data_IF_247850949787
#
_entry.id   IF_247850949787
#
_cell.length_a   1.000
_cell.length_b   1.000
_cell.length_c   1.000
_cell.angle_alpha   90.00
_cell.angle_beta   90.00
_cell.angle_gamma   90.00
#
_symmetry.space_group_name_H-M   'P 1'
#
loop_
_entity.id
_entity.type
_entity.pdbx_description
1 polymer ?
#
# COMPACT_ATOMS: atom_id res chain seq x y z
N UNK A 1 22.05 -5.50 15.27
CA UNK A 1 20.86 -6.09 14.58
C UNK A 1 19.89 -5.73 14.64
N UNK A 2 18.58 -5.30 14.12
CA UNK A 2 17.31 -4.34 15.04
C UNK A 2 16.54 -5.59 15.23
N UNK A 3 16.70 -6.42 14.02
CA UNK A 3 15.47 -8.05 14.52
C UNK A 3 16.04 -9.17 14.85
N UNK A 4 15.76 -9.95 15.81
CA UNK A 4 16.40 -11.07 16.35
C UNK A 4 15.08 -12.38 16.62
N UNK A 5 16.03 -13.44 16.95
CA UNK A 5 14.42 -14.75 17.12
C UNK A 5 14.61 -14.66 18.90
N UNK A 6 13.63 -14.82 19.35
CA UNK A 6 13.61 -15.41 20.54
C UNK A 6 13.04 -16.44 20.83
N UNK A 7 13.49 -17.32 21.22
CA UNK A 7 12.58 -18.53 21.75
C UNK A 7 11.99 -18.32 23.23
N UNK A 8 10.64 -18.72 23.23
CA UNK A 8 10.04 -18.86 24.09
C UNK A 8 9.41 -20.50 24.84
N UNK A 9 9.28 -20.83 25.71
CA UNK A 9 9.11 -22.11 26.58
C UNK A 9 7.53 -22.36 26.93
N UNK A 10 6.58 -23.14 26.00
CA UNK A 10 5.51 -23.22 26.44
C UNK A 10 5.35 -24.36 27.38
N UNK A 11 5.56 -25.22 27.74
CA UNK A 11 5.66 -26.15 28.71
C UNK A 11 6.39 -26.50 29.61
N UNK A 12 6.11 -26.39 31.07
CA UNK A 12 6.91 -26.30 32.68
C UNK A 12 7.52 -27.15 32.46
N UNK A 13 6.97 -28.43 32.12
CA UNK A 13 7.26 -29.68 32.51
C UNK A 13 8.34 -30.58 31.41
N UNK A 14 9.29 -30.26 30.77
CA UNK A 14 10.51 -30.99 29.55
C UNK A 14 10.83 -32.10 30.35
N UNK A 15 10.28 -33.17 30.21
CA UNK A 15 11.24 -34.59 30.64
C UNK A 15 12.12 -34.44 29.38
N UNK A 16 13.08 -34.85 30.43
CA UNK A 16 14.87 -34.77 29.90
C UNK A 16 15.33 -35.41 28.52
N UNK A 17 14.00 -35.40 27.43
CA UNK A 17 14.13 -35.46 26.21
C UNK A 17 14.27 -34.35 25.37
N UNK A 18 13.63 -33.18 25.55
CA UNK A 18 13.82 -32.16 24.75
C UNK A 18 15.05 -30.99 24.78
N UNK A 19 16.43 -31.79 24.80
CA UNK A 19 17.38 -30.71 23.87
C UNK A 19 16.87 -30.45 22.28
N UNK A 20 17.33 -29.12 21.98
CA UNK A 20 17.10 -28.82 20.42
C UNK A 20 18.11 -30.04 20.10
N UNK A 21 18.06 -31.05 19.46
CA UNK A 21 19.73 -31.87 18.82
C UNK A 21 19.06 -31.93 17.72
N UNK A 22 19.89 -30.97 17.10
CA UNK A 22 19.87 -31.83 15.64
C UNK A 22 21.26 -31.84 14.99
N UNK A 23 21.98 -33.51 15.45
CA UNK A 23 23.01 -33.99 15.09
C UNK A 23 24.31 -33.12 16.64
N UNK A 24 25.52 -33.00 16.59
CA UNK A 24 26.33 -32.36 17.53
C UNK A 24 25.95 -30.98 17.80
N UNK A 25 25.72 -30.08 17.47
CA UNK A 25 25.11 -29.12 17.88
C UNK A 25 23.97 -28.92 18.59
N UNK A 26 24.26 -27.86 19.75
CA UNK A 26 23.52 -28.07 20.73
C UNK A 26 23.10 -26.15 21.42
N UNK A 27 21.57 -26.27 21.97
CA UNK A 27 21.20 -24.91 22.41
C UNK A 27 20.67 -25.15 23.61
N UNK A 28 21.32 -24.88 25.00
CA UNK A 28 20.33 -24.79 25.67
C UNK A 28 19.45 -23.91 25.64
N UNK A 29 17.78 -24.17 25.95
CA UNK A 29 16.43 -23.99 25.53
C UNK A 29 15.94 -24.43 27.11
N UNK A 30 16.54 -24.12 27.83
CA UNK A 30 16.42 -24.02 29.73
C UNK A 30 15.11 -23.45 29.84
N UNK A 31 15.25 -22.33 29.16
CA UNK A 31 14.52 -20.94 29.77
C UNK A 31 14.61 -20.02 28.58
N UNK A 32 13.65 -18.92 28.58
CA UNK A 32 13.58 -18.13 27.50
C UNK A 32 14.92 -17.29 26.61
N UNK A 33 14.95 -17.22 25.78
CA UNK A 33 16.40 -17.41 24.75
C UNK A 33 16.82 -16.07 23.80
N UNK A 34 17.21 -15.28 23.94
CA UNK A 34 16.90 -14.01 22.64
C UNK A 34 18.25 -15.16 21.33
N UNK A 35 18.45 -15.52 20.60
CA UNK A 35 19.32 -15.94 19.63
C UNK A 35 19.73 -14.73 18.64
N UNK A 36 21.03 -14.29 19.01
CA UNK A 36 21.67 -13.14 17.96
C UNK A 36 22.76 -13.51 17.35
N UNK A 37 23.06 -15.16 17.42
CA UNK A 37 24.49 -15.68 16.40
C UNK A 37 23.77 -16.50 15.28
N UNK A 38 24.34 -16.16 13.90
CA UNK A 38 23.33 -16.60 13.07
C UNK A 38 24.11 -18.98 13.13
N UNK A 39 25.04 -18.96 13.96
CA UNK A 39 25.38 -20.74 14.45
C UNK A 39 23.67 -21.32 15.16
N UNK A 40 23.28 -20.35 16.21
CA UNK A 40 22.24 -20.93 16.90
C UNK A 40 20.29 -20.16 16.10
N UNK A 41 20.70 -19.28 15.12
CA UNK A 41 19.59 -19.70 14.35
C UNK A 41 19.62 -20.39 13.33
N UNK A 42 20.53 -20.86 12.51
CA UNK A 42 20.73 -22.04 11.73
C UNK A 42 20.16 -23.47 12.83
N UNK A 43 20.52 -23.58 13.66
CA UNK A 43 19.86 -24.75 14.82
C UNK A 43 18.37 -24.71 15.13
N UNK A 44 18.05 -23.22 15.06
CA UNK A 44 16.02 -23.14 15.70
C UNK A 44 16.03 -23.45 13.95
N UNK A 45 16.33 -22.96 12.92
CA UNK A 45 16.02 -23.43 11.63
C UNK A 45 15.93 -24.51 11.39
N UNK A 46 16.84 -25.57 11.49
CA UNK A 46 16.69 -26.82 11.26
C UNK A 46 15.74 -27.76 12.11
N UNK A 47 15.49 -27.12 12.90
CA UNK A 47 14.50 -27.44 13.90
C UNK A 47 12.75 -27.83 13.30
N UNK A 48 12.76 -26.53 12.99
CA UNK A 48 11.38 -25.88 12.64
C UNK A 48 11.30 -26.79 11.21
N UNK A 49 12.40 -26.21 10.47
CA UNK A 49 12.23 -27.17 9.09
C UNK A 49 12.14 -28.91 8.76
N UNK A 50 12.72 -29.45 10.19
CA UNK A 50 12.95 -31.04 9.91
C UNK A 50 11.15 -30.86 10.57
N UNK A 51 10.30 -30.54 10.98
CA UNK A 51 8.89 -30.48 11.57
C UNK A 51 9.33 -31.31 12.66
N UNK A 52 9.90 -30.81 13.78
CA UNK A 52 10.56 -31.49 14.65
C UNK A 52 9.11 -31.41 16.19
N UNK A 53 8.50 -32.31 16.27
CA UNK A 53 7.14 -32.29 16.66
C UNK A 53 7.18 -31.91 18.11
N UNK A 54 8.69 -32.49 18.88
CA UNK A 54 9.04 -32.13 20.36
C UNK A 54 9.28 -30.90 20.64
N UNK A 55 10.28 -30.21 19.76
CA UNK A 55 10.17 -29.13 19.64
C UNK A 55 9.22 -27.88 19.37
N UNK A 56 8.40 -28.06 18.11
CA UNK A 56 7.13 -27.26 17.59
C UNK A 56 5.89 -27.12 19.20
N UNK A 57 6.31 -28.14 20.18
CA UNK A 57 4.91 -28.54 21.15
C UNK A 57 5.92 -27.80 22.39
N UNK A 58 7.18 -27.95 22.59
CA UNK A 58 7.60 -27.44 23.60
C UNK A 58 7.93 -25.69 23.75
N UNK A 59 7.94 -25.75 22.11
CA UNK A 59 8.72 -24.38 21.90
C UNK A 59 8.29 -23.21 21.15
N UNK A 60 7.73 -21.62 21.59
CA UNK A 60 7.08 -21.17 20.55
C UNK A 60 8.48 -20.00 19.79
N UNK A 61 8.29 -19.70 18.91
CA UNK A 61 9.68 -18.90 18.26
C UNK A 61 8.87 -17.66 18.11
N UNK A 62 9.65 -16.31 18.34
CA UNK A 62 9.01 -15.05 18.13
C UNK A 62 10.09 -14.19 17.58
N UNK A 63 9.60 -12.72 16.56
CA UNK A 63 10.54 -11.65 15.98
C UNK A 63 10.83 -10.78 17.41
N UNK A 64 11.95 -10.73 18.13
CA UNK A 64 12.32 -9.22 18.22
C UNK A 64 12.72 -8.11 18.17
N UNK A 65 11.95 -7.11 18.01
CA UNK A 65 12.64 -6.11 17.31
C UNK A 65 13.56 -5.15 18.75
N UNK A 66 14.69 -5.30 18.87
CA UNK A 66 15.82 -4.67 19.50
C UNK A 66 15.95 -3.11 19.82
N UNK A 67 15.10 -2.61 18.91
CA UNK A 67 15.03 -0.84 18.87
C UNK A 67 14.00 -0.73 19.71
N UNK A 68 13.13 -1.51 19.79
CA UNK A 68 11.67 -0.99 20.51
C UNK A 68 11.44 -1.71 21.67
N UNK A 69 12.22 -3.11 21.87
CA UNK A 69 11.90 -3.93 22.52
C UNK A 69 10.52 -4.17 22.78
N UNK A 70 9.90 -4.77 21.53
CA UNK A 70 9.00 -5.52 21.51
C UNK A 70 9.17 -6.40 20.64
N UNK A 71 7.74 -7.52 20.88
CA UNK A 71 7.87 -8.93 20.18
C UNK A 71 6.95 -8.49 19.00
N UNK A 72 7.10 -8.69 17.51
CA UNK A 72 6.59 -9.03 16.48
C UNK A 72 5.61 -10.04 17.00
N UNK A 73 4.30 -10.18 17.50
CA UNK A 73 3.49 -10.96 17.47
C UNK A 73 3.03 -12.25 16.60
N UNK A 74 3.68 -13.17 16.35
CA UNK A 74 3.05 -14.31 15.64
C UNK A 74 2.22 -15.52 15.97
N UNK A 75 0.96 -14.98 16.12
CA UNK A 75 0.22 -16.46 16.47
C UNK A 75 -0.51 -16.70 15.50
N UNK A 76 0.28 -17.73 14.77
CA UNK A 76 -0.35 -18.70 13.69
C UNK A 76 -1.08 -19.89 14.14
N UNK A 77 -2.40 -19.85 13.96
CA UNK A 77 -3.57 -20.74 14.01
C UNK A 77 -2.66 -22.18 13.38
N UNK A 78 -1.98 -22.34 12.42
CA UNK A 78 -1.20 -23.79 12.01
C UNK A 78 -0.09 -23.42 11.18
N UNK A 79 0.75 -24.23 11.68
CA UNK A 79 2.76 -24.02 11.06
C UNK A 79 3.17 -23.10 12.07
N UNK A 80 2.94 -22.85 13.28
CA UNK A 80 3.38 -21.29 13.64
C UNK A 80 4.82 -21.10 13.78
N UNK A 81 5.34 -22.00 14.55
CA UNK A 81 6.75 -21.45 14.42
C UNK A 81 7.51 -21.95 12.50
N UNK A 82 6.86 -22.71 11.84
CA UNK A 82 7.70 -22.35 10.26
C UNK A 82 7.15 -21.33 9.31
N UNK A 83 5.90 -20.32 9.65
CA UNK A 83 5.59 -19.11 9.81
C UNK A 83 6.67 -18.19 10.33
N UNK A 84 6.61 -17.89 11.63
CA UNK A 84 7.87 -17.00 11.70
C UNK A 84 9.02 -17.07 11.42
N UNK A 85 9.66 -18.35 11.22
CA UNK A 85 10.53 -18.53 10.66
C UNK A 85 10.94 -18.06 9.49
N UNK A 86 10.10 -17.87 8.48
CA UNK A 86 9.62 -17.30 7.27
C UNK A 86 9.84 -16.01 7.22
N UNK A 87 8.73 -15.36 8.24
CA UNK A 87 8.97 -13.86 8.08
C UNK A 87 10.06 -13.16 8.71
N UNK A 88 11.13 -13.95 9.62
CA UNK A 88 12.21 -13.72 10.00
C UNK A 88 13.28 -13.33 9.21
N UNK A 89 13.44 -14.62 8.51
CA UNK A 89 14.48 -15.01 7.01
C UNK A 89 13.82 -14.07 6.11
N UNK A 90 12.69 -13.70 6.09
CA UNK A 90 12.30 -12.35 5.07
C UNK A 90 12.98 -11.36 5.25
N UNK A 91 13.04 -10.72 6.75
CA UNK A 91 13.40 -9.44 7.21
C UNK A 91 14.87 -9.61 7.27
N UNK A 92 15.57 -10.69 7.26
CA UNK A 92 16.98 -10.75 6.87
C UNK A 92 17.57 -10.71 5.37
N UNK A 93 16.27 -10.66 4.66
CA UNK A 93 16.71 -10.84 3.28
C UNK A 93 16.52 -9.22 2.93
N UNK A 94 16.06 -8.30 3.64
CA UNK A 94 16.17 -7.15 3.16
C UNK A 94 14.49 -6.60 2.89
N UNK A 95 13.61 -7.71 2.53
CA UNK A 95 12.70 -7.65 2.52
C UNK A 95 11.73 -5.75 3.15
N UNK A 96 11.08 -5.53 2.62
CA UNK A 96 10.83 -3.90 3.06
C UNK A 96 9.98 -4.51 4.79
N UNK A 97 10.41 -3.96 5.45
CA UNK A 97 9.41 -4.51 6.83
C UNK A 97 7.91 -4.07 6.59
N UNK A 98 7.31 -3.39 5.97
CA UNK A 98 6.03 -3.22 5.78
C UNK A 98 5.03 -4.22 4.80
N UNK A 99 6.18 -4.78 4.04
CA UNK A 99 5.86 -6.28 2.58
C UNK A 99 5.73 -7.40 3.90
N UNK A 100 6.69 -6.99 5.21
CA UNK A 100 6.50 -8.61 5.76
C UNK A 100 5.83 -8.61 7.21
N UNK A 101 5.03 -6.92 7.29
CA UNK A 101 4.01 -6.97 7.93
C UNK A 101 2.27 -7.38 7.27
N UNK A 102 2.53 -6.88 5.82
CA UNK A 102 1.36 -7.68 5.35
C UNK A 102 1.61 -8.71 4.53
N UNK A 103 2.80 -9.98 4.54
CA UNK A 103 3.14 -11.41 4.36
C UNK A 103 2.33 -11.79 5.74
N UNK A 104 2.83 -11.40 6.94
CA UNK A 104 2.04 -11.38 8.31
C UNK A 104 0.65 -11.30 8.75
N UNK A 105 -0.18 -10.64 7.85
CA UNK A 105 -1.52 -9.98 8.10
C UNK A 105 -2.25 -11.01 7.08
N UNK A 106 -1.73 -11.53 5.57
CA UNK A 106 -2.13 -12.88 4.79
C UNK A 106 -1.87 -13.92 5.33
N UNK A 107 -0.68 -14.35 6.15
CA UNK A 107 -0.82 -15.61 7.19
C UNK A 107 -1.37 -15.74 8.24
N UNK A 108 -1.96 -14.53 8.68
CA UNK A 108 -3.01 -14.85 9.52
C UNK A 108 -4.24 -14.93 9.15
N UNK A 109 -4.28 -14.67 8.41
CA UNK A 109 -5.79 -14.99 7.49
C UNK A 109 -5.99 -16.36 6.54
N UNK A 110 -4.85 -16.91 6.00
CA UNK A 110 -4.79 -17.96 5.28
C UNK A 110 -4.62 -19.30 6.39
N UNK A 111 -3.79 -18.59 7.79
CA UNK A 111 -3.72 -19.71 8.94
C UNK A 111 -4.79 -20.39 9.49
N UNK A 112 -6.28 -19.71 9.16
CA UNK A 112 -7.67 -20.20 9.67
C UNK A 112 -8.41 -21.46 8.42
N UNK A 113 -7.63 -20.42 7.39
CA UNK A 113 -8.58 -21.84 5.98
C UNK A 113 -7.43 -22.94 6.00
N UNK A 114 -6.01 -23.09 6.51
CA UNK A 114 -5.43 -23.88 6.12
C UNK A 114 -6.04 -24.95 7.55
N UNK A 115 -6.31 -24.39 8.95
CA UNK A 115 -6.67 -25.02 9.45
C UNK A 115 -8.21 -25.88 9.19
N UNK A 116 -9.30 -24.82 8.60
CA UNK A 116 -10.72 -25.44 8.44
C UNK A 116 -10.76 -26.71 7.34
N UNK A 117 -9.23 -26.52 6.26
CA UNK A 117 -8.89 -27.13 5.34
C UNK A 117 -8.22 -28.60 5.43
N UNK A 118 -7.29 -28.46 6.59
CA UNK A 118 -6.32 -29.37 7.44
C UNK A 118 -5.38 -29.42 6.10
N UNK A 119 -4.49 -28.05 5.34
CA UNK A 119 -4.11 -28.52 4.72
C UNK A 119 -3.04 -26.70 4.56
N UNK A 120 -1.87 -27.27 4.80
CA UNK A 120 -0.76 -25.59 4.34
C UNK A 120 -1.03 -25.48 2.98
N UNK A 121 -1.12 -24.01 3.21
CA UNK A 121 -1.58 -22.83 1.79
C UNK A 121 0.26 -23.18 1.04
N UNK A 122 1.28 -23.87 1.60
CA UNK A 122 2.32 -24.26 0.24
C UNK A 122 2.21 -25.36 -0.07
N UNK A 123 0.57 -26.44 -0.18
CA UNK A 123 0.15 -27.33 -0.43
C UNK A 123 -1.14 -27.56 -1.34
N UNK A 124 -1.52 -25.92 -1.21
CA UNK A 124 -2.59 -25.48 -1.61
C UNK A 124 -2.82 -25.81 -3.49
N UNK A 125 -4.01 -26.17 -4.45
CA UNK A 125 -4.17 -26.58 -5.30
C UNK A 125 -4.42 -25.50 -5.77
N UNK A 126 -5.46 -25.71 -7.56
CA UNK A 126 -6.03 -24.64 -7.86
C UNK A 126 -6.95 -24.21 -7.23
N UNK A 127 -7.98 -25.00 -7.28
CA UNK A 127 -9.44 -25.04 -6.48
C UNK A 127 -9.15 -24.36 -4.93
N UNK A 128 -8.61 -24.83 -4.47
CA UNK A 128 -8.69 -24.51 -2.72
C UNK A 128 -8.23 -22.82 -3.31
N UNK A 129 -6.97 -22.27 -4.04
CA UNK A 129 -7.05 -20.78 -3.99
C UNK A 129 -8.23 -20.03 -4.42
N UNK A 130 -8.72 -20.93 -5.63
CA UNK A 130 -10.39 -20.16 -5.89
C UNK A 130 -11.08 -20.03 -4.70
N UNK A 131 -11.18 -21.31 -3.50
CA UNK A 131 -12.17 -21.25 -2.74
C UNK A 131 -11.86 -20.02 -1.75
N UNK A 132 -10.51 -20.17 -1.37
CA UNK A 132 -9.61 -19.15 -0.47
C UNK A 132 -10.13 -17.51 -0.99
N UNK A 133 -9.99 -17.52 -2.60
CA UNK A 133 -10.54 -16.50 -2.90
C UNK A 133 -12.15 -15.81 -2.97
N UNK A 134 -13.02 -17.10 -3.00
CA UNK A 134 -14.26 -16.92 -2.76
C UNK A 134 -14.57 -16.53 -1.35
N UNK A 135 -14.41 -17.05 -0.22
CA UNK A 135 -13.97 -17.05 1.64
C UNK A 135 -13.73 -15.90 1.13
N UNK A 136 -12.72 -14.61 0.92
CA UNK A 136 -12.45 -13.61 1.74
C UNK A 136 -13.30 -12.64 1.36
N UNK A 137 -13.99 -13.10 -0.12
CA UNK A 137 -15.24 -11.83 -0.98
C UNK A 137 -16.22 -12.07 0.03
N UNK A 138 -16.39 -13.52 0.51
CA UNK A 138 -17.96 -13.76 1.29
C UNK A 138 -17.92 -12.91 2.02
N UNK A 139 -16.26 -12.81 3.06
CA UNK A 139 -16.53 -12.21 4.36
C UNK A 139 -16.11 -10.35 4.36
N UNK A 140 -16.65 -10.02 3.03
CA UNK A 140 -16.50 -8.78 2.59
C UNK A 140 -15.36 -7.84 2.14
N UNK A 141 -14.06 -8.78 1.80
CA UNK A 141 -12.97 -8.28 0.66
C UNK A 141 -13.22 -7.53 -0.31
N UNK A 142 -12.95 -6.42 -0.85
CA UNK A 142 -12.77 -6.54 -2.24
C UNK A 142 -11.85 -7.33 -3.08
N UNK A 143 -12.17 -7.77 -4.44
CA UNK A 143 -11.91 -8.62 -5.55
C UNK A 143 -10.29 -8.44 -5.25
N UNK A 144 -10.43 -7.02 -5.56
CA UNK A 144 -9.05 -6.11 -5.45
C UNK A 144 -7.99 -7.01 -4.46
N UNK A 145 -8.75 -6.84 -3.31
CA UNK A 145 -7.60 -7.02 -1.91
C UNK A 145 -8.13 -8.67 -2.13
N UNK A 146 -8.65 -9.31 -2.46
CA UNK A 146 -8.34 -11.49 -2.48
C UNK A 146 -7.53 -11.15 -3.56
N UNK A 147 -7.48 -10.59 -4.54
CA UNK A 147 -6.24 -10.92 -5.63
C UNK A 147 -4.88 -10.65 -5.24
N UNK A 148 -4.83 -9.54 -4.26
CA UNK A 148 -3.58 -9.12 -3.46
C UNK A 148 -2.89 -9.97 -2.51
N UNK A 149 -4.17 -10.82 -1.72
CA UNK A 149 -3.64 -11.47 -0.90
C UNK A 149 -3.22 -12.97 -1.60
N UNK A 150 -3.80 -13.12 -2.60
CA UNK A 150 -3.53 -14.57 -3.41
C UNK A 150 -1.83 -14.42 -4.15
N UNK A 151 -1.57 -12.72 -3.95
CA UNK A 151 -0.05 -12.74 -5.05
C UNK A 151 0.65 -12.42 -4.06
N UNK A 152 0.02 -12.08 -2.45
CA UNK A 152 1.85 -12.28 -1.39
C UNK A 152 1.37 -13.84 -1.10
N UNK A 153 0.24 -14.42 -1.25
CA UNK A 153 0.77 -16.19 -1.05
C UNK A 153 1.62 -16.40 -1.46
N UNK A 154 1.59 -16.23 -3.32
CA UNK A 154 2.22 -16.28 -4.13
C UNK A 154 3.96 -15.88 -3.86
N UNK A 155 4.02 -14.86 -3.52
CA UNK A 155 5.30 -14.53 -2.99
C UNK A 155 5.90 -15.14 -1.98
N UNK A 156 4.93 -15.34 -0.52
CA UNK A 156 5.39 -16.00 0.22
C UNK A 156 6.31 -17.67 -0.03
N UNK A 157 5.31 -18.41 -0.84
CA UNK A 157 5.40 -19.96 -1.65
C UNK A 157 6.91 -19.84 -2.02
N UNK A 158 7.13 -18.78 -2.65
CA UNK A 158 8.69 -18.51 -3.58
C UNK A 158 10.00 -18.43 -1.90
N UNK A 159 9.12 -17.45 -0.95
CA UNK A 159 10.06 -17.27 0.19
C UNK A 159 10.22 -18.60 1.00
N UNK A 160 9.12 -19.04 0.71
CA UNK A 160 9.59 -20.13 1.31
C UNK A 160 9.94 -20.99 1.14
N UNK A 161 10.28 -21.20 -0.15
CA UNK A 161 11.09 -22.31 -1.45
C UNK A 161 12.91 -22.03 -0.91
N UNK A 162 13.18 -20.76 -1.07
CA UNK A 162 14.46 -20.22 -1.23
C UNK A 162 14.83 -20.90 0.62
N UNK A 163 13.77 -20.09 1.33
CA UNK A 163 14.31 -20.79 2.36
C UNK A 163 14.39 -21.94 3.24
N UNK A 164 13.71 -22.69 2.58
CA UNK A 164 13.26 -24.66 3.08
C UNK A 164 13.63 -25.06 1.97
N UNK A 165 13.76 -24.79 0.94
CA UNK A 165 14.46 -25.21 -0.74
C UNK A 165 15.08 -27.19 -0.26
N UNK A 166 15.51 -26.58 0.68
CA UNK A 166 17.08 -27.53 0.89
C UNK A 166 16.33 -28.93 1.92
N UNK A 167 15.41 -28.99 2.44
CA UNK A 167 15.11 -29.27 3.93
C UNK A 167 13.69 -30.12 3.66
N UNK A 168 12.89 -29.15 2.93
CA UNK A 168 11.39 -29.63 2.88
C UNK A 168 11.21 -31.01 1.49
N UNK A 169 11.07 -32.35 1.41
CA UNK A 169 11.22 -33.07 0.76
C UNK A 169 10.71 -32.74 -0.46
N UNK A 170 9.21 -32.05 0.19
CA UNK A 170 8.01 -31.56 -1.01
C UNK A 170 8.36 -30.57 -1.90
N UNK A 171 9.24 -29.54 -1.43
CA UNK A 171 9.51 -28.05 -2.13
C UNK A 171 10.04 -28.80 -3.60
N UNK A 172 10.68 -29.89 -3.80
CA UNK A 172 11.85 -29.81 -4.85
C UNK A 172 10.93 -30.41 -5.82
N UNK A 173 9.22 -31.00 -5.63
CA UNK A 173 8.13 -31.39 -6.92
C UNK A 173 7.16 -30.40 -6.94
N UNK A 174 7.16 -29.34 -6.47
CA UNK A 174 5.83 -28.29 -6.26
C UNK A 174 5.69 -27.15 -6.92
N UNK A 175 7.00 -26.58 -6.94
CA UNK A 175 7.59 -25.06 -7.27
C UNK A 175 7.69 -24.41 -8.39
N UNK A 176 7.13 -24.92 -9.51
CA UNK A 176 7.71 -24.68 -10.88
C UNK A 176 7.39 -23.83 -10.59
N UNK A 177 8.25 -22.53 -11.74
CA UNK A 177 7.18 -21.37 -12.54
C UNK A 177 5.80 -21.56 -12.45
N UNK A 178 5.36 -22.77 -13.10
CA UNK A 178 4.11 -23.05 -13.06
C UNK A 178 2.89 -22.96 -12.26
N UNK A 179 3.44 -23.52 -10.75
CA UNK A 179 2.41 -23.47 -9.58
C UNK A 179 2.51 -21.62 -9.52
N UNK A 180 3.38 -20.83 -9.38
CA UNK A 180 3.21 -19.20 -9.38
C UNK A 180 2.36 -19.02 -10.75
N UNK A 181 2.26 -19.60 -11.64
CA UNK A 181 1.36 -19.28 -12.72
C UNK A 181 -0.10 -19.47 -12.54
N UNK A 182 -0.43 -20.61 -11.68
CA UNK A 182 -1.68 -21.41 -11.50
C UNK A 182 -1.93 -19.71 -10.23
N UNK A 183 -1.56 -19.39 -9.15
CA UNK A 183 -1.95 -18.28 -8.56
C UNK A 183 -2.10 -16.97 -9.47
N UNK A 184 -1.23 -16.74 -10.21
CA UNK A 184 -1.46 -15.43 -11.31
C UNK A 184 -2.57 -15.70 -12.26
N UNK A 185 -2.28 -17.04 -13.03
CA UNK A 185 -3.60 -17.14 -13.84
C UNK A 185 -5.13 -17.26 -13.18
N UNK A 186 -4.82 -17.86 -12.00
CA UNK A 186 -6.32 -17.67 -10.88
C UNK A 186 -6.48 -16.79 -10.68
N UNK A 187 -5.59 -15.45 -10.40
CA UNK A 187 -6.30 -14.03 -10.30
C UNK A 187 -6.88 -13.55 -11.48
N UNK A 188 -6.29 -13.97 -12.35
CA UNK A 188 -6.43 -12.72 -13.51
C UNK A 188 -7.86 -13.49 -14.23
N UNK A 189 -7.95 -14.68 -13.97
CA UNK A 189 -9.28 -15.29 -14.59
C UNK A 189 -10.85 -15.11 -13.80
N UNK A 190 -10.31 -15.45 -12.58
CA UNK A 190 -11.47 -15.32 -11.53
C UNK A 190 -11.96 -13.51 -11.52
N UNK A 191 -10.84 -13.18 -11.68
CA UNK A 191 -11.36 -11.54 -11.86
C UNK A 191 -12.02 -10.83 -12.89
N UNK A 192 -12.19 -12.04 -13.87
CA UNK A 192 -12.13 -11.13 -15.36
C UNK A 192 -13.85 -12.36 -15.73
N UNK A 193 -14.15 -13.21 -15.23
CA UNK A 193 -15.29 -14.72 -15.61
C UNK A 193 -15.96 -14.21 -14.50
N UNK A 194 -16.21 -14.69 -13.36
CA UNK A 194 -16.91 -14.73 -12.41
C UNK A 194 -17.65 -13.22 -12.21
N UNK A 195 -16.86 -12.29 -11.83
CA UNK A 195 -17.76 -10.81 -11.71
C UNK A 195 -17.43 -9.60 -12.61
N UNK A 196 -16.95 -10.09 -13.98
CA UNK A 196 -16.68 -9.04 -15.05
C UNK A 196 -15.53 -8.20 -14.61
N UNK A 197 -15.47 -7.00 -14.87
CA UNK A 197 -14.02 -6.38 -15.31
C UNK A 197 -14.82 -5.40 -13.64
N UNK A 198 -14.72 -5.92 -12.70
CA UNK A 198 -15.93 -5.08 -11.76
C UNK A 198 -14.93 -5.35 -10.37
N UNK A 199 -13.61 -4.60 -10.98
CA UNK A 199 -13.07 -3.32 -10.12
C UNK A 199 -13.38 -1.85 -10.10
N UNK A 200 -14.67 -2.06 -10.45
CA UNK A 200 -15.54 -0.94 -11.07
C UNK A 200 -17.50 -1.42 -10.37
N UNK A 201 -17.47 -2.15 -10.02
CA UNK A 201 -19.09 -2.43 -9.97
C UNK A 201 -19.63 -2.76 -8.41
N UNK A 202 -18.44 -1.97 -7.46
CA UNK A 202 -19.42 -1.58 -6.34
C UNK A 202 -19.26 -0.06 -6.37
N UNK A 203 -20.63 0.56 -6.49
CA UNK A 203 -21.01 1.50 -6.71
C UNK A 203 -20.40 2.72 -7.82
N UNK A 204 -21.55 3.68 -8.20
CA UNK A 204 -20.95 4.46 -8.77
C UNK A 204 -19.59 5.17 -8.31
N UNK A 205 -18.31 5.06 -9.06
CA UNK A 205 -17.27 5.52 -8.78
C UNK A 205 -17.39 7.34 -8.36
N UNK A 206 -17.79 7.83 -7.42
CA UNK A 206 -18.47 8.88 -6.87
C UNK A 206 -17.40 9.92 -7.23
N UNK A 207 -17.48 10.49 -8.50
CA UNK A 207 -16.85 11.64 -9.44
C UNK A 207 -17.22 12.85 -8.51
N UNK A 208 -16.18 14.11 -8.28
CA UNK A 208 -15.89 14.95 -7.66
C UNK A 208 -15.94 16.16 -8.45
N UNK A 209 -16.93 17.01 -8.56
CA UNK A 209 -16.53 18.52 -9.25
C UNK A 209 -16.64 18.88 -8.90
N UNK A 210 -16.24 20.16 -9.56
CA UNK A 210 -15.91 21.95 -8.81
C UNK A 210 -16.93 22.07 -7.62
N UNK A 211 -18.52 21.84 -7.75
CA UNK A 211 -19.79 22.54 -6.89
C UNK A 211 -19.10 21.95 -5.65
N UNK A 212 -19.07 20.57 -5.75
CA UNK A 212 -18.42 19.24 -4.42
C UNK A 212 -17.28 19.99 -3.66
N UNK A 213 -16.05 20.66 -4.51
CA UNK A 213 -15.14 21.49 -3.31
C UNK A 213 -15.45 22.54 -2.89
N UNK A 214 -16.38 23.60 -3.90
CA UNK A 214 -17.01 24.43 -3.08
C UNK A 214 -17.78 24.30 -1.99
N UNK A 215 -18.54 23.26 -2.02
CA UNK A 215 -19.94 22.86 -0.75
C UNK A 215 -18.88 21.99 0.24
N UNK A 216 -17.59 21.98 -0.17
CA UNK A 216 -16.41 21.25 1.14
C UNK A 216 -15.98 22.70 2.13
N UNK A 217 -15.74 23.96 0.81
CA UNK A 217 -15.02 24.83 1.27
C UNK A 217 -16.30 25.38 2.10
N UNK A 218 -17.39 26.01 1.57
CA UNK A 218 -18.68 26.15 2.70
C UNK A 218 -18.77 25.92 3.92
N UNK A 219 -19.17 24.18 3.85
CA UNK A 219 -19.33 23.60 5.59
C UNK A 219 -18.46 22.93 6.37
N UNK A 220 -16.97 22.85 5.63
CA UNK A 220 -16.23 22.65 6.57
C UNK A 220 -14.81 23.45 6.89
N UNK A 221 -14.38 23.37 8.27
CA UNK A 221 -12.95 24.53 8.51
C UNK A 221 -11.89 24.32 7.20
N UNK A 222 -11.17 25.44 7.49
CA UNK A 222 -9.97 25.12 6.63
C UNK A 222 -8.98 24.25 6.21
N UNK A 223 -8.51 23.34 8.21
CA UNK A 223 -8.04 22.90 8.25
C UNK A 223 -8.47 21.00 7.91
N UNK A 224 -9.87 20.83 6.68
CA UNK A 224 -10.46 19.93 6.43
C UNK A 224 -10.50 20.23 4.63
N UNK A 225 -11.29 21.34 4.59
CA UNK A 225 -11.54 22.03 3.15
C UNK A 225 -10.40 21.99 2.53
N UNK A 226 -9.30 22.25 3.15
CA UNK A 226 -7.91 22.95 2.03
C UNK A 226 -7.07 21.36 1.68
N UNK A 227 -7.43 20.32 2.47
CA UNK A 227 -6.66 19.07 2.20
C UNK A 227 -7.37 19.07 0.72
N UNK A 228 -8.44 18.48 1.10
CA UNK A 228 -9.90 18.23 -0.25
C UNK A 228 -9.87 19.32 -1.57
N UNK A 229 -9.50 20.66 -1.31
CA UNK A 229 -8.87 21.54 -2.32
C UNK A 229 -7.62 21.11 -3.14
N UNK A 230 -6.25 20.92 -2.17
CA UNK A 230 -4.87 20.35 -2.86
C UNK A 230 -5.25 19.52 -3.32
N UNK A 231 -5.75 18.22 -2.75
CA UNK A 231 -5.86 17.24 -3.45
C UNK A 231 -6.87 16.84 -4.69
N UNK A 232 -7.74 17.84 -5.12
CA UNK A 232 -8.51 18.23 -6.04
C UNK A 232 -7.27 18.90 -7.12
N UNK A 233 -6.42 19.76 -6.96
CA UNK A 233 -5.96 20.49 -7.42
C UNK A 233 -4.25 19.84 -7.68
N UNK A 234 -4.12 18.63 -7.35
CA UNK A 234 -3.11 17.59 -8.07
C UNK A 234 -2.33 17.58 -7.12
N UNK A 235 -1.90 17.94 -5.77
CA UNK A 235 -1.22 17.61 -4.74
C UNK A 235 -1.29 15.76 -4.60
N UNK A 236 0.29 15.63 -4.05
CA UNK A 236 0.17 14.43 -3.99
C UNK A 236 0.35 13.79 -2.27
N UNK A 237 -0.72 13.12 -2.34
CA UNK A 237 -0.06 12.10 -0.68
C UNK A 237 -0.16 10.76 -0.58
N UNK A 238 1.23 10.02 -0.83
CA UNK A 238 0.80 8.53 -0.21
C UNK A 238 1.96 8.03 0.48
N UNK A 239 2.05 7.12 0.14
CA UNK A 239 3.36 6.57 1.18
C UNK A 239 5.15 7.06 0.64
N UNK A 240 5.28 6.89 -0.65
CA UNK A 240 5.91 7.89 -1.40
C UNK A 240 6.26 9.07 -1.52
N UNK A 241 4.75 9.90 -1.67
CA UNK A 241 4.53 11.19 -2.16
C UNK A 241 4.30 11.90 -1.01
N UNK A 242 4.33 12.57 -0.37
CA UNK A 242 4.15 13.66 0.63
C UNK A 242 4.02 15.25 0.56
N UNK A 243 3.41 15.88 -0.65
CA UNK A 243 3.26 17.02 -1.02
C UNK A 243 2.64 17.73 -0.43
N UNK A 244 0.97 17.51 0.60
CA UNK A 244 0.16 18.11 1.60
C UNK A 244 0.64 18.40 2.23
N UNK A 245 1.41 16.88 3.51
CA UNK A 245 1.94 16.61 4.72
C UNK A 245 3.02 17.79 4.93
N UNK A 246 4.04 17.88 3.72
CA UNK A 246 5.03 18.68 3.93
C UNK A 246 5.40 19.92 3.81
N UNK A 247 3.95 20.08 2.57
CA UNK A 247 3.96 21.84 2.47
C UNK A 247 4.03 22.99 3.17
N UNK A 248 5.14 23.90 2.95
CA UNK A 248 5.04 24.56 4.15
C UNK A 248 4.72 26.21 3.52
N UNK A 249 4.18 27.33 4.41
CA UNK A 249 3.59 28.21 4.39
C UNK A 249 4.55 28.78 3.26
N UNK A 250 5.55 28.98 3.44
CA UNK A 250 6.56 30.13 2.16
C UNK A 250 6.78 29.32 0.96
N UNK A 251 5.83 27.73 0.60
CA UNK A 251 5.77 27.76 -0.87
C UNK A 251 4.57 28.02 -1.39
N UNK A 252 3.66 28.58 -0.76
CA UNK A 252 2.51 29.28 -1.13
C UNK A 252 2.48 31.01 -1.48
N UNK A 253 2.74 31.71 -2.54
CA UNK A 253 2.56 33.16 -2.68
C UNK A 253 1.77 33.45 -3.59
N UNK A 254 0.85 34.09 -3.03
CA UNK A 254 -0.35 34.64 -3.46
C UNK A 254 -1.65 32.93 -3.92
N UNK A 255 -2.11 33.24 -4.95
CA UNK A 255 -2.60 32.19 -5.53
C UNK A 255 -2.19 31.10 -6.32
N UNK A 256 -0.33 30.92 -6.07
CA UNK A 256 0.30 29.62 -6.28
C UNK A 256 0.89 28.92 -5.41
N UNK A 257 1.13 28.09 -5.65
CA UNK A 257 1.65 26.62 -4.68
C UNK A 257 2.53 26.13 -5.66
N UNK A 258 4.26 26.43 -4.75
CA UNK A 258 5.25 25.86 -5.85
C UNK A 258 6.23 24.69 -5.24
N UNK A 259 5.64 23.63 -5.72
CA UNK A 259 6.33 21.74 -5.26
C UNK A 259 7.60 22.03 -5.80
N UNK A 260 8.63 21.38 -5.00
CA UNK A 260 10.17 21.33 -5.25
C UNK A 260 10.56 19.78 -5.05
N UNK A 261 9.74 19.04 -5.23
CA UNK A 261 9.82 17.43 -5.00
C UNK A 261 10.29 17.12 -5.89
N UNK A 262 9.96 15.61 -6.59
CA UNK A 262 10.38 14.31 -7.45
C UNK A 262 9.79 15.32 -8.73
N UNK A 263 8.51 15.78 -8.94
CA UNK A 263 7.78 16.77 -9.71
C UNK A 263 7.64 17.74 -9.55
N UNK A 264 8.53 18.70 -9.82
CA UNK A 264 8.47 20.17 -9.36
C UNK A 264 7.46 20.61 -10.85
N UNK A 265 6.53 21.49 -9.53
CA UNK A 265 5.78 22.27 -10.81
C UNK A 265 5.06 23.16 -10.04
N UNK A 266 4.35 24.09 -10.44
CA UNK A 266 3.61 25.56 -9.79
C UNK A 266 2.20 25.08 -10.32
N UNK A 267 1.41 24.98 -8.89
CA UNK A 267 -0.50 24.54 -8.52
C UNK A 267 -0.43 26.08 -8.86
N UNK A 268 -1.76 26.28 -9.63
CA UNK A 268 -2.54 27.83 -9.88
C UNK A 268 -3.66 27.07 -8.82
N UNK A 269 -4.24 27.79 -7.51
CA UNK A 269 -5.57 28.07 -7.19
C UNK A 269 -6.59 29.04 -7.88
N UNK A 270 -7.86 28.77 -7.56
CA UNK A 270 -8.68 29.71 -8.03
C UNK A 270 -8.65 30.56 -7.05
N UNK A 271 -8.68 32.38 -7.03
CA UNK A 271 -8.93 33.09 -5.73
C UNK A 271 -9.46 32.82 -4.25
N UNK A 272 -10.89 32.42 -4.50
CA UNK A 272 -11.56 32.14 -3.40
C UNK A 272 -10.98 30.46 -2.70
N UNK A 273 -10.45 29.46 -3.62
CA UNK A 273 -9.54 29.07 -2.91
C UNK A 273 -8.27 29.04 -2.12
N UNK A 274 -7.58 29.89 -3.11
CA UNK A 274 -6.04 30.59 -2.20
C UNK A 274 -6.47 31.27 -1.28
N UNK A 275 -7.61 32.12 -1.14
CA UNK A 275 -7.79 32.67 0.08
C UNK A 275 -8.18 31.81 1.27
N UNK A 276 -8.83 30.57 0.79
CA UNK A 276 -9.24 29.81 1.85
C UNK A 276 -8.24 28.96 2.18
N UNK A 277 -7.15 28.22 1.53
CA UNK A 277 -5.93 27.82 2.16
C UNK A 277 -5.10 28.93 2.72
N UNK A 278 -4.93 30.21 2.24
CA UNK A 278 -4.20 30.96 2.94
C UNK A 278 -4.85 31.37 4.53
N UNK A 279 -6.31 31.12 4.61
CA UNK A 279 -6.59 31.05 6.50
C UNK A 279 -5.86 29.82 7.42
N UNK A 280 -5.09 29.26 6.54
CA UNK A 280 -4.02 28.50 7.53
C UNK A 280 -2.62 28.52 7.68
N UNK A 281 -2.60 29.24 7.15
CA UNK A 281 -0.91 30.32 6.90
C UNK A 281 -0.42 31.63 7.89
N UNK A 282 -1.96 31.84 8.31
CA UNK A 282 -2.12 33.12 9.17
C UNK A 282 -1.44 33.06 10.27
N UNK A 283 -0.90 33.99 10.68
CA UNK A 283 0.04 34.37 11.86
C UNK A 283 1.65 32.95 12.22
N UNK A 284 1.62 32.45 10.85
CA UNK A 284 2.73 31.33 10.60
C UNK A 284 4.00 31.73 10.12
N UNK A 285 5.14 30.85 10.38
CA UNK A 285 6.59 31.80 9.67
C UNK A 285 6.24 30.92 8.41
N UNK A 286 7.16 31.25 7.27
CA UNK A 286 7.76 30.59 6.09
C UNK A 286 7.72 29.13 6.24
N UNK A 287 8.77 29.00 7.44
CA UNK A 287 8.80 27.56 7.76
C UNK A 287 8.30 26.51 8.00
N UNK A 288 7.37 27.06 8.49
CA UNK A 288 5.89 26.53 9.25
C UNK A 288 5.40 25.40 7.91
N UNK A 289 4.81 24.05 9.01
CA UNK A 289 4.19 23.18 7.58
C UNK A 289 3.04 23.97 8.24
N UNK A 290 1.75 24.12 6.69
CA UNK A 290 0.76 24.53 6.42
C UNK A 290 -0.17 23.69 7.41
N UNK A 291 -0.22 22.26 7.33
CA UNK A 291 -0.79 21.19 8.07
C UNK A 291 -0.28 20.77 9.24
N UNK A 292 -0.03 21.68 10.58
CA UNK A 292 0.68 20.71 11.88
C UNK A 292 -0.19 20.30 13.00
N UNK A 293 0.23 19.63 13.78
CA UNK A 293 -0.58 18.47 14.88
C UNK A 293 -0.82 20.37 15.82
N UNK A 294 -2.17 20.60 16.41
CA UNK A 294 -2.65 21.39 17.06
C UNK A 294 -3.19 21.44 18.47
N UNK A 295 -2.76 19.46 18.36
CA UNK A 295 -3.27 19.33 19.81
C UNK A 295 -2.57 19.82 21.15
N UNK A 296 -3.86 20.20 22.21
CA UNK A 296 -3.23 20.90 23.62
C UNK A 296 -2.65 20.08 24.14
N UNK A 297 -2.61 18.95 23.67
CA UNK A 297 -1.39 17.76 24.76
C UNK A 297 0.14 17.55 24.24
N UNK A 298 0.17 18.10 22.96
CA UNK A 298 1.92 17.80 22.24
C UNK A 298 2.76 18.86 22.77
N UNK A 299 3.79 18.62 23.10
CA UNK A 299 5.10 19.29 23.38
C UNK A 299 5.13 20.19 22.14
N UNK A 300 5.57 21.48 22.00
CA UNK A 300 6.08 22.69 20.97
C UNK A 300 6.76 22.03 20.14
N UNK A 301 7.38 21.07 20.35
CA UNK A 301 8.58 20.57 19.21
C UNK A 301 7.85 19.79 18.47
N UNK A 302 6.70 18.35 18.58
CA UNK A 302 5.80 18.07 18.13
C UNK A 302 4.90 18.19 17.65
N UNK A 303 4.48 20.24 17.90
CA UNK A 303 3.73 20.85 17.25
C UNK A 303 4.45 21.28 16.07
N UNK A 304 5.87 21.62 15.73
CA UNK A 304 6.54 21.61 14.66
C UNK A 304 6.33 20.69 13.46
N UNK A 305 6.07 19.37 13.96
CA UNK A 305 5.84 18.27 12.69
C UNK A 305 4.89 18.47 12.12
N UNK A 306 5.19 17.68 10.83
CA UNK A 306 3.92 17.89 9.82
C UNK A 306 2.58 16.46 9.91
N UNK A 307 1.40 16.71 9.69
CA UNK A 307 0.72 16.08 9.95
C UNK A 307 0.87 15.21 9.28
N UNK A 308 0.84 13.71 9.42
CA UNK A 308 1.00 12.74 9.37
C UNK A 308 -0.05 12.25 7.89
N UNK A 309 0.33 11.62 6.98
CA UNK A 309 -0.74 10.96 6.08
C UNK A 309 -1.94 10.43 6.66
N UNK A 310 -2.22 9.16 7.87
CA UNK A 310 -3.23 8.64 7.94
C UNK A 310 -4.28 9.92 8.75
N UNK A 311 -3.45 10.87 9.19
CA UNK A 311 -4.76 11.93 10.04
C UNK A 311 -4.93 12.31 8.82
N UNK A 312 -4.10 13.13 7.80
CA UNK A 312 -4.75 13.81 6.51
C UNK A 312 -6.07 13.39 5.98
N UNK A 313 -5.56 11.71 5.18
CA UNK A 313 -6.29 10.79 4.47
C UNK A 313 -7.47 10.21 4.77
N UNK A 314 -7.10 9.66 6.05
CA UNK A 314 -8.14 8.71 6.94
C UNK A 314 -8.98 9.58 7.62
N UNK A 315 -8.42 10.60 8.78
CA UNK A 315 -9.53 11.13 9.72
C UNK A 315 -9.57 12.22 9.63
N UNK A 316 -9.96 13.35 8.56
CA UNK A 316 -10.23 14.11 7.93
C UNK A 316 -10.85 14.34 6.96
N UNK A 317 -10.15 13.35 6.28
CA UNK A 317 -11.30 13.27 4.39
C UNK A 317 -12.59 12.31 4.91
N UNK A 318 -12.31 11.76 6.24
CA UNK A 318 -13.59 10.52 6.24
C UNK A 318 -14.74 11.79 7.02
N UNK A 319 -14.58 13.25 7.00
CA UNK A 319 -15.51 14.31 7.63
C UNK A 319 -16.03 14.60 6.54
N UNK A 320 -15.91 14.58 5.18
CA UNK A 320 -16.36 15.18 3.86
C UNK A 320 -17.41 14.31 3.40
N UNK A 321 -17.61 13.00 3.65
CA UNK A 321 -18.10 11.96 3.79
C UNK A 321 -19.93 12.17 3.53
N UNK A 322 -19.74 12.89 4.88
CA UNK A 322 -21.18 12.83 4.99
C UNK A 322 -22.20 14.54 4.63
N UNK A 323 -21.47 15.19 3.61
CA UNK A 323 -21.56 16.62 3.73
C UNK A 323 -22.13 15.99 1.85
N UNK A 324 -20.69 15.56 1.14
CA UNK A 324 -21.09 15.02 -0.17
C UNK A 324 -21.95 13.78 -0.63
N UNK A 325 -22.32 13.02 0.10
CA UNK A 325 -23.34 12.28 0.86
C UNK A 325 -22.84 10.94 -0.66
N UNK A 326 -21.70 11.25 -0.51
CA UNK A 326 -20.51 10.16 -1.15
C UNK A 326 -19.20 9.72 -0.35
N UNK A 327 -18.53 9.08 -0.70
CA UNK A 327 -16.85 8.76 0.12
C UNK A 327 -16.10 8.63 -0.96
N UNK A 328 -15.62 9.64 -1.75
CA UNK A 328 -15.06 9.85 -2.39
C UNK A 328 -13.18 9.46 -1.65
N UNK A 329 -12.52 8.59 -2.15
CA UNK A 329 -11.20 8.35 -1.70
C UNK A 329 -10.26 9.39 -2.78
N UNK A 330 -9.14 9.46 -2.01
CA UNK A 330 -7.93 10.29 -2.56
C UNK A 330 -7.58 10.17 -4.05
N UNK A 331 -8.08 8.90 -4.92
CA UNK A 331 -7.35 8.55 -5.61
C UNK A 331 -8.52 9.31 -6.78
N UNK A 332 -9.79 9.12 -5.99
CA UNK A 332 -11.53 9.47 -7.11
C UNK A 332 -10.74 11.45 -7.04
N UNK A 333 -10.75 12.06 -5.89
CA UNK A 333 -10.92 13.58 -5.99
C UNK A 333 -9.48 13.60 -6.58
N UNK A 334 -8.20 13.54 -6.43
CA UNK A 334 -7.33 13.46 -7.30
C UNK A 334 -7.53 13.17 -8.99
N UNK A 335 -8.44 11.92 -9.38
CA UNK A 335 -8.56 11.73 -10.60
C UNK A 335 -9.73 13.03 -11.09
N UNK A 336 -10.69 13.14 -10.27
CA UNK A 336 -11.72 14.01 -10.92
C UNK A 336 -11.03 15.34 -11.22
N UNK A 337 -10.13 16.05 -10.29
CA UNK A 337 -9.25 17.11 -10.25
C UNK A 337 -8.85 17.22 -12.11
N UNK A 338 -7.83 16.20 -11.94
CA UNK A 338 -6.82 15.45 -13.24
C UNK A 338 -7.76 15.95 -14.90
N UNK A 339 -9.17 15.41 -14.56
CA UNK A 339 -10.12 15.40 -15.54
C UNK A 339 -10.76 17.25 -15.68
N UNK A 340 -10.58 17.98 -14.60
CA UNK A 340 -11.48 18.93 -14.48
C UNK A 340 -10.68 19.80 -15.11
N UNK A 341 -8.93 19.61 -14.73
CA UNK A 341 -7.92 20.65 -15.33
C UNK A 341 -7.58 20.47 -16.65
N UNK A 342 -7.60 19.07 -17.48
CA UNK A 342 -7.32 18.97 -18.83
C UNK A 342 -8.68 19.47 -19.47
N UNK A 343 -9.99 19.45 -19.00
CA UNK A 343 -11.01 19.53 -19.87
C UNK A 343 -10.94 21.44 -19.84
N UNK A 344 -10.69 22.02 -18.81
CA UNK A 344 -10.81 23.03 -18.97
C UNK A 344 -9.44 23.97 -19.41
N UNK A 345 -8.54 23.27 -19.46
CA UNK A 345 -7.41 23.72 -20.17
C UNK A 345 -7.34 23.69 -22.13
N UNK A 346 -8.12 22.26 -22.34
CA UNK A 346 -8.39 22.11 -23.69
C UNK A 346 -9.13 23.25 -24.15
N UNK A 347 -10.65 23.57 -23.04
CA UNK A 347 -11.26 24.14 -24.04
C UNK A 347 -10.86 25.51 -24.11
N UNK A 348 -10.06 26.05 -23.01
CA UNK A 348 -8.94 26.97 -23.44
C UNK A 348 -8.12 27.33 -24.59
N UNK A 349 -6.97 26.42 -24.63
CA UNK A 349 -5.95 26.48 -25.92
C UNK A 349 -6.66 25.75 -27.14
N UNK A 350 -7.99 25.29 -27.40
CA UNK A 350 -7.96 24.78 -28.21
C UNK A 350 -9.36 25.07 -29.12
N UNK A 351 -9.89 25.75 -30.02
CA UNK A 351 -11.05 26.45 -31.08
C UNK A 351 -11.71 24.91 -31.30
N UNK A 352 -12.56 25.44 -31.83
CA UNK A 352 -13.49 24.41 -32.44
C UNK A 352 -13.05 22.92 -33.35
N UNK A 353 -11.55 23.28 -33.92
CA UNK A 353 -11.25 23.28 -35.26
C UNK A 353 -9.61 22.36 -35.03
N UNK A 354 -9.29 22.08 -33.61
CA UNK A 354 -8.04 21.54 -32.98
C UNK A 354 -7.64 20.20 -33.98
N UNK A 355 -6.57 19.85 -34.59
CA UNK A 355 -6.20 18.58 -35.04
C UNK A 355 -5.93 17.77 -33.88
N UNK A 356 -5.99 16.54 -34.18
CA UNK A 356 -5.72 15.43 -32.96
C UNK A 356 -4.20 15.39 -32.65
N UNK A 357 -3.32 15.90 -33.35
CA UNK A 357 -1.96 16.01 -32.36
C UNK A 357 -1.85 17.45 -31.65
N UNK A 358 -2.91 18.57 -31.52
CA UNK A 358 -2.64 19.57 -31.15
C UNK A 358 -3.29 19.12 -29.77
N UNK A 359 -4.36 18.69 -29.79
CA UNK A 359 -5.13 17.98 -28.47
C UNK A 359 -4.31 17.35 -27.40
N UNK A 360 -3.48 16.21 -28.22
CA UNK A 360 -2.49 15.34 -27.58
C UNK A 360 -1.65 16.01 -26.90
N UNK A 361 -0.84 17.28 -27.62
CA UNK A 361 0.09 17.97 -26.81
C UNK A 361 -0.69 18.44 -25.67
N UNK A 362 -1.50 19.42 -25.95
CA UNK A 362 -2.45 19.86 -24.63
C UNK A 362 -2.82 18.86 -23.42
N UNK A 363 -3.00 17.68 -23.61
CA UNK A 363 -3.01 16.66 -23.12
C UNK A 363 -1.76 16.52 -22.24
N UNK A 364 -0.80 15.87 -22.88
CA UNK A 364 0.50 15.54 -22.17
C UNK A 364 1.34 17.38 -21.59
N UNK A 365 1.42 18.08 -21.79
CA UNK A 365 1.49 19.62 -20.96
C UNK A 365 0.72 19.52 -19.60
N UNK A 366 -0.61 19.14 -20.14
CA UNK A 366 -1.30 19.21 -18.75
C UNK A 366 -0.94 18.01 -17.72
N UNK A 367 -0.75 16.84 -18.55
CA UNK A 367 -0.36 15.93 -17.66
C UNK A 367 0.98 16.35 -16.52
N UNK A 368 1.88 17.12 -17.61
CA UNK A 368 3.07 17.48 -16.49
C UNK A 368 2.65 18.16 -15.94
N UNK A 369 2.33 19.45 -15.94
CA UNK A 369 1.32 20.45 -14.87
C UNK A 369 0.65 19.94 -13.64
N UNK A 370 0.13 18.90 -13.89
CA UNK A 370 -0.68 17.96 -12.60
C UNK A 370 0.21 17.15 -11.70
N UNK A 371 1.47 16.78 -12.75
CA UNK A 371 2.08 15.97 -11.62
C UNK A 371 1.90 14.45 -11.92
N UNK A 372 1.65 14.22 -13.46
CA UNK A 372 1.09 12.69 -13.42
C UNK A 372 2.07 12.21 -14.26
N UNK A 373 2.79 12.94 -15.13
CA UNK A 373 4.40 12.83 -15.75
C UNK A 373 5.37 13.72 -15.48
N UNK A 374 6.86 13.06 -14.92
CA UNK A 374 7.98 14.28 -14.36
C UNK A 374 8.26 15.25 -16.12
N UNK A 375 8.78 16.36 -15.59
CA UNK A 375 8.65 17.51 -16.48
C UNK A 375 9.68 17.06 -17.69
N UNK A 376 10.75 17.09 -17.20
CA UNK A 376 11.90 15.89 -17.70
C UNK A 376 11.70 14.95 -18.89
N UNK A 377 10.52 14.29 -18.94
CA UNK A 377 10.24 13.24 -19.71
C UNK A 377 10.26 13.54 -21.07
N UNK A 378 10.90 12.32 -22.05
CA UNK A 378 10.12 12.76 -23.53
C UNK A 378 8.70 13.25 -23.65
N UNK A 379 8.29 13.79 -24.73
CA UNK A 379 7.24 14.20 -25.48
C UNK A 379 6.61 12.78 -25.77
N UNK A 380 5.10 12.59 -25.47
CA UNK A 380 4.37 11.22 -25.55
C UNK A 380 4.48 10.71 -27.10
N UNK A 381 5.09 11.74 -28.19
CA UNK A 381 5.03 11.62 -29.66
C UNK A 381 6.00 11.26 -30.01
N UNK A 382 7.48 11.37 -29.03
CA UNK A 382 8.93 10.54 -29.84
C UNK A 382 9.23 9.05 -29.01
N UNK A 383 7.97 8.72 -28.16
CA UNK A 383 8.13 7.43 -27.77
C UNK A 383 7.78 6.80 -29.31
N UNK A 384 8.80 5.01 -28.96
CA UNK A 384 8.24 4.33 -30.14
C UNK A 384 7.28 3.47 -29.94
N UNK A 385 6.34 3.42 -30.58
CA UNK A 385 4.64 3.20 -30.77
C UNK A 385 4.51 1.83 -30.10
N UNK A 386 5.27 1.31 -29.36
CA UNK A 386 5.02 0.03 -28.35
C UNK A 386 5.68 0.42 -27.00
N UNK A 387 6.18 1.10 -26.91
CA UNK A 387 6.99 1.08 -25.58
C UNK A 387 5.54 1.07 -24.43
N UNK A 388 5.75 0.77 -22.86
CA UNK A 388 4.57 0.40 -22.21
C UNK A 388 4.26 1.48 -22.07
N UNK A 389 5.04 2.65 -21.91
CA UNK A 389 4.36 4.14 -21.38
C UNK A 389 3.51 4.84 -22.26
N UNK A 390 4.18 4.56 -23.50
CA UNK A 390 2.79 5.35 -24.61
C UNK A 390 1.95 4.59 -24.31
N UNK A 391 1.49 2.88 -24.18
CA UNK A 391 0.20 2.39 -24.14
C UNK A 391 -0.54 2.63 -23.01
N UNK A 392 -0.15 3.20 -22.03
CA UNK A 392 -0.86 3.44 -20.82
C UNK A 392 -0.98 4.95 -20.94
N UNK A 393 -0.14 5.82 -21.59
CA UNK A 393 -0.25 7.30 -22.03
C UNK A 393 -1.00 7.14 -22.95
N UNK A 394 -1.49 6.39 -24.11
CA UNK A 394 -2.34 6.83 -24.96
C UNK A 394 -4.04 6.10 -24.39
N UNK A 395 -3.72 5.32 -23.23
CA UNK A 395 -5.20 4.94 -22.96
C UNK A 395 -5.77 5.98 -21.69
N UNK A 396 -4.91 6.47 -21.33
CA UNK A 396 -5.54 7.76 -20.19
C UNK A 396 -5.93 9.07 -21.45
N UNK A 397 -4.98 8.87 -22.71
CA UNK A 397 -5.69 10.40 -23.09
C UNK A 397 -6.96 9.46 -24.28
N UNK A 398 -7.36 8.11 -24.05
CA UNK A 398 -8.15 8.21 -24.84
C UNK A 398 -9.63 7.99 -23.90
N UNK A 399 -9.06 7.39 -22.19
CA UNK A 399 -10.41 7.49 -21.14
C UNK A 399 -10.82 9.00 -20.86
N UNK A 400 -9.03 10.21 -21.08
CA UNK A 400 -10.12 11.42 -20.82
C UNK A 400 -10.70 12.33 -21.68
N UNK A 401 -10.64 11.95 -22.99
CA UNK A 401 -11.31 12.46 -24.14
C UNK A 401 -12.70 11.96 -24.15
N UNK A 402 -12.93 10.52 -23.72
CA UNK A 402 -14.75 10.37 -23.28
C UNK A 402 -14.66 11.40 -22.10
N UNK A 403 -14.24 11.65 -21.20
CA UNK A 403 -14.50 12.39 -19.63
C UNK A 403 -14.92 13.81 -20.05
N UNK A 404 -13.86 14.12 -21.36
CA UNK A 404 -14.39 15.73 -21.51
C UNK A 404 -15.33 15.95 -22.11
N UNK A 405 -16.17 14.83 -22.79
CA UNK A 405 -18.04 15.32 -23.07
C UNK A 405 -18.67 15.21 -21.81
N UNK A 406 -18.99 14.92 -20.91
CA UNK A 406 -19.27 14.82 -19.46
C UNK A 406 -18.92 16.25 -19.02
N UNK A 407 -17.90 17.03 -19.33
CA UNK A 407 -17.71 18.65 -18.63
C UNK A 407 -17.94 19.63 -19.87
N UNK A 408 -18.76 19.59 -21.00
CA UNK A 408 -19.45 20.19 -21.65
C UNK A 408 -20.86 20.32 -21.37
N UNK A 409 -21.38 19.98 -20.45
CA UNK A 409 -23.28 20.26 -20.20
C UNK A 409 -22.89 21.26 -19.33
#
# INVERSE_FOLDING_TARGET
MRYVLEIEKRVDNISEKTAALIGNDFIDLTSEKIISEEQDENIVFKNVLNNNETFNEAFSINIFDTERSEILNTEFEYEDNLKTALLFYCVKQEIPFSTVLSFKTTMNIVSKEEKSIDKAFRNFNQDDIISFAKNQIEQGSSVYTANNRIYLLSRLVKELHEFAGEYLPESKKVYDETFINIFLKTTKNYATQEYGNTAMANGEIPFVTIDDVHEVMERKPASIGAIFVLIFRGLRENKYNKEISTLKVGDIKGNQITINGDMPRTIYLAEDEARYVGRLCKGASENDYVFRNESPRLTEQEKQQPLKTWALLNKRMRQVDNILGKKPTYSMIRRSGEVYYIANQLKRELNANADKIAIIRAIDKSFREYGVIPMDSQNIMDYKGNSGIAKRRRQMTNLYKKYTEYVTV
#
